data_IF_149582361766
#
_entry.id   IF_149582361766
#
_cell.length_a   1.000
_cell.length_b   1.000
_cell.length_c   1.000
_cell.angle_alpha   90.00
_cell.angle_beta   90.00
_cell.angle_gamma   90.00
#
_symmetry.space_group_name_H-M   'P 1'
#
loop_
_entity.id
_entity.type
_entity.pdbx_description
1 polymer ?
#
# COMPACT_ATOMS: atom_id res chain seq x y z
N UNK A 1 -22.47 -16.56 -6.50
CA UNK A 1 -22.66 -17.40 -5.76
C UNK A 1 -21.53 -17.62 -5.08
N UNK A 2 -21.64 -17.14 -3.37
CA UNK A 2 -22.42 -17.19 -2.35
C UNK A 2 -22.58 -15.70 -1.79
N UNK A 3 -23.05 -14.81 -1.97
CA UNK A 3 -22.83 -13.87 -1.02
C UNK A 3 -24.08 -14.43 0.50
N UNK A 4 -23.00 -15.04 1.37
CA UNK A 4 -23.12 -15.29 2.69
C UNK A 4 -23.00 -13.91 3.31
N UNK A 5 -24.29 -13.42 3.85
CA UNK A 5 -23.74 -11.90 4.56
C UNK A 5 -23.38 -12.09 6.25
N UNK A 6 -22.36 -12.64 6.10
CA UNK A 6 -21.40 -12.24 7.57
C UNK A 6 -20.33 -11.33 6.89
N UNK A 7 -20.68 -10.33 7.92
CA UNK A 7 -19.69 -8.69 8.08
C UNK A 7 -18.17 -9.60 7.86
N UNK A 8 -17.51 -8.48 7.41
CA UNK A 8 -16.17 -8.79 7.20
C UNK A 8 -15.40 -8.88 8.68
N UNK A 9 -15.41 -9.81 9.18
CA UNK A 9 -14.18 -9.98 10.43
C UNK A 9 -12.88 -9.52 10.32
N UNK A 10 -12.76 -8.02 10.41
CA UNK A 10 -11.23 -7.52 10.19
C UNK A 10 -10.63 -7.61 11.89
N UNK A 11 -9.15 -7.91 11.76
CA UNK A 11 -8.29 -8.03 12.51
C UNK A 11 -7.05 -7.12 12.78
N UNK A 12 -6.57 -6.28 13.45
CA UNK A 12 -4.71 -5.93 13.35
C UNK A 12 -4.24 -6.78 13.04
N UNK A 13 -2.94 -6.11 11.97
CA UNK A 13 -2.28 -7.55 10.93
C UNK A 13 -1.14 -7.72 11.88
N UNK A 14 -0.46 -8.49 11.93
CA UNK A 14 0.80 -9.00 13.02
C UNK A 14 1.22 -9.69 11.94
N UNK A 15 3.09 -9.44 12.26
CA UNK A 15 4.03 -10.07 11.23
C UNK A 15 3.94 -11.50 11.90
N UNK A 16 3.70 -12.16 10.84
CA UNK A 16 3.78 -14.01 10.50
C UNK A 16 4.97 -14.20 9.50
N UNK A 17 5.63 -13.51 8.86
CA UNK A 17 7.16 -14.00 8.25
C UNK A 17 8.21 -13.49 9.08
N UNK A 18 8.69 -14.09 9.96
CA UNK A 18 10.04 -13.85 11.31
C UNK A 18 11.28 -14.38 10.80
N UNK A 19 11.02 -15.47 9.99
CA UNK A 19 12.17 -16.81 10.14
C UNK A 19 12.19 -17.00 8.47
N UNK A 20 13.60 -17.23 7.70
CA UNK A 20 13.14 -17.83 6.06
C UNK A 20 12.10 -19.03 6.17
N UNK A 21 12.22 -19.94 7.11
CA UNK A 21 11.22 -21.60 6.78
C UNK A 21 9.47 -21.00 7.00
N UNK A 22 9.55 -19.63 7.51
CA UNK A 22 7.81 -19.13 7.22
C UNK A 22 7.73 -18.78 6.01
N UNK A 23 8.29 -18.53 5.57
CA UNK A 23 8.35 -18.41 3.73
C UNK A 23 7.47 -19.25 2.99
N UNK A 24 7.18 -20.56 3.41
CA UNK A 24 6.89 -21.72 2.84
C UNK A 24 5.35 -21.63 3.24
N UNK A 25 4.98 -20.93 4.30
CA UNK A 25 3.36 -20.37 4.65
C UNK A 25 2.92 -19.43 3.65
N UNK A 26 4.07 -18.27 3.72
CA UNK A 26 3.84 -17.14 3.35
C UNK A 26 2.88 -17.14 2.16
N UNK A 27 4.15 -18.10 0.61
CA UNK A 27 3.91 -18.33 -0.67
C UNK A 27 2.42 -19.16 -0.79
N UNK A 28 1.77 -19.92 0.37
CA UNK A 28 0.69 -20.50 0.08
C UNK A 28 -0.48 -20.21 0.68
N UNK A 29 -0.24 -18.78 1.26
CA UNK A 29 -1.43 -18.20 2.10
C UNK A 29 -2.28 -17.13 0.76
N UNK A 30 -3.41 -17.16 1.45
CA UNK A 30 -4.46 -16.45 0.83
C UNK A 30 -3.78 -14.81 -0.04
N UNK A 31 -3.19 -14.24 1.52
CA UNK A 31 -2.71 -12.83 1.25
C UNK A 31 -1.88 -12.75 0.22
N UNK A 32 -1.00 -13.83 0.00
CA UNK A 32 -0.29 -13.80 -1.33
C UNK A 32 -0.92 -14.29 -2.69
N UNK A 33 -1.60 -14.81 -2.74
CA UNK A 33 -2.47 -15.17 -3.68
C UNK A 33 -2.95 -13.86 -4.70
N UNK A 34 -3.98 -13.40 -3.03
CA UNK A 34 -4.31 -12.03 -3.34
C UNK A 34 -3.34 -10.59 -3.56
N UNK A 35 -2.55 -10.41 -3.19
CA UNK A 35 -1.43 -9.80 -3.54
C UNK A 35 -1.01 -9.94 -5.01
N UNK A 36 -0.32 -10.86 -4.80
CA UNK A 36 -0.30 -11.42 -6.42
C UNK A 36 -0.89 -11.41 -7.40
N UNK A 37 -2.04 -11.61 -7.42
CA UNK A 37 -3.15 -11.65 -8.21
C UNK A 37 -3.83 -10.09 -8.77
N UNK A 38 -3.66 -9.08 -7.62
CA UNK A 38 -3.93 -7.69 -7.52
C UNK A 38 -2.48 -6.86 -8.35
N UNK A 39 -1.19 -6.90 -8.12
CA UNK A 39 -0.45 -6.68 -8.96
C UNK A 39 -0.42 -7.18 -10.79
N UNK A 40 -0.76 -8.57 -10.93
CA UNK A 40 -0.97 -8.98 -12.31
C UNK A 40 -2.09 -8.31 -12.80
N UNK A 41 -3.32 -8.22 -12.09
CA UNK A 41 -4.32 -7.32 -12.55
C UNK A 41 -4.21 -6.13 -12.93
N UNK A 42 -3.41 -5.24 -12.20
CA UNK A 42 -2.79 -3.82 -12.28
C UNK A 42 -1.99 -3.72 -13.84
N UNK A 43 -0.97 -4.51 -13.66
CA UNK A 43 -0.20 -4.56 -14.79
C UNK A 43 -0.63 -4.78 -16.22
N UNK A 44 -1.74 -5.33 -16.44
CA UNK A 44 -2.64 -6.02 -17.26
C UNK A 44 -3.42 -4.56 -17.76
N UNK A 45 -3.97 -4.49 -17.10
CA UNK A 45 -4.81 -3.14 -17.04
C UNK A 45 -4.68 -1.52 -18.16
N UNK A 46 -2.83 -1.56 -17.33
CA UNK A 46 -2.12 -0.56 -17.78
C UNK A 46 -1.37 -0.73 -19.05
N UNK A 47 -0.76 -2.24 -19.74
CA UNK A 47 -0.78 -2.09 -20.87
C UNK A 47 -0.90 -1.20 -21.93
N UNK A 48 0.34 -0.64 -22.39
CA UNK A 48 0.38 -0.08 -23.77
C UNK A 48 -0.17 1.29 -23.58
N UNK A 49 -0.36 1.68 -22.32
CA UNK A 49 -1.03 3.57 -21.47
C UNK A 49 -0.17 4.48 -21.38
N UNK A 50 0.01 5.40 -21.35
CA UNK A 50 0.59 6.33 -21.06
C UNK A 50 0.02 6.94 -19.84
N UNK A 51 1.44 7.69 -18.83
CA UNK A 51 0.49 8.42 -17.74
C UNK A 51 0.07 9.77 -18.23
N UNK A 52 0.20 10.38 -19.25
CA UNK A 52 -0.96 11.14 -20.18
C UNK A 52 -2.23 10.91 -20.75
N UNK A 53 -2.21 9.51 -20.89
CA UNK A 53 -3.45 9.25 -21.35
C UNK A 53 -4.38 9.59 -20.22
N UNK A 54 -5.91 9.60 -20.96
CA UNK A 54 -7.23 10.06 -20.08
C UNK A 54 -7.42 8.78 -19.39
N UNK A 55 -7.67 8.86 -18.19
CA UNK A 55 -7.94 7.79 -17.15
C UNK A 55 -9.44 8.53 -16.44
N UNK A 56 -10.37 7.76 -16.06
CA UNK A 56 -11.43 7.98 -15.03
C UNK A 56 -10.87 8.32 -13.56
N UNK A 57 -10.78 9.16 -13.30
CA UNK A 57 -10.70 9.32 -11.56
C UNK A 57 -11.89 9.58 -10.91
N UNK A 58 -12.29 8.06 -10.13
CA UNK A 58 -13.07 7.76 -9.61
C UNK A 58 -13.09 9.08 -7.57
N UNK A 59 -14.17 9.27 -7.48
CA UNK A 59 -14.28 9.31 -6.20
C UNK A 59 -13.22 9.17 -4.74
N UNK A 60 -13.36 7.96 -4.91
CA UNK A 60 -12.80 6.69 -4.10
C UNK A 60 -10.76 7.36 -4.71
N UNK A 61 -10.41 7.31 -5.87
CA UNK A 61 -9.46 7.79 -6.09
C UNK A 61 -8.95 9.65 -5.83
N UNK A 62 -9.75 10.11 -5.41
CA UNK A 62 -9.60 11.95 -5.66
C UNK A 62 -9.35 11.74 -3.94
N UNK A 63 -9.83 11.10 -3.36
CA UNK A 63 -9.81 11.15 -2.13
C UNK A 63 -8.89 9.92 -1.58
N UNK A 64 -8.36 9.38 -2.49
CA UNK A 64 -6.92 8.72 -2.24
C UNK A 64 -5.64 9.93 -2.22
N UNK A 65 -6.01 10.55 -3.08
CA UNK A 65 -5.00 11.54 -3.98
C UNK A 65 -5.16 12.57 -2.21
N UNK A 66 -6.16 12.98 -1.70
CA UNK A 66 -5.89 14.04 -0.81
C UNK A 66 -5.16 13.67 0.38
N UNK A 67 -5.54 12.17 0.57
CA UNK A 67 -4.47 11.30 1.78
C UNK A 67 -3.53 11.84 1.52
N UNK A 68 -3.06 11.53 0.35
CA UNK A 68 -1.29 11.57 -0.30
C UNK A 68 -0.95 13.40 -0.10
N UNK A 69 -1.72 14.42 -0.40
CA UNK A 69 -1.63 15.05 -0.60
C UNK A 69 -1.21 16.26 1.08
N UNK A 70 -2.27 15.72 1.58
CA UNK A 70 -2.27 15.53 3.38
C UNK A 70 -0.81 15.47 3.98
N UNK A 71 -0.08 13.72 3.51
CA UNK A 71 0.88 13.38 4.20
C UNK A 71 2.26 13.95 3.46
N UNK A 72 2.02 14.69 2.29
CA UNK A 72 3.27 15.72 1.57
C UNK A 72 3.14 17.03 2.14
N UNK A 73 1.95 17.57 2.90
CA UNK A 73 2.03 18.53 3.41
C UNK A 73 2.69 18.49 4.75
N UNK A 74 2.66 17.82 5.69
CA UNK A 74 3.27 17.34 6.91
C UNK A 74 4.79 17.33 6.68
N UNK A 75 5.27 16.74 5.36
CA UNK A 75 6.54 16.42 4.88
C UNK A 75 7.30 18.43 4.86
N UNK A 76 6.66 19.01 4.33
CA UNK A 76 7.04 20.55 4.73
C UNK A 76 6.71 21.14 6.08
N UNK A 77 5.59 20.78 6.27
CA UNK A 77 5.41 21.55 7.42
C UNK A 77 6.48 20.46 9.26
N UNK A 78 7.40 19.61 8.35
CA UNK A 78 8.29 18.95 9.44
C UNK A 78 9.42 18.92 8.78
N UNK A 79 10.28 19.88 8.77
CA UNK A 79 11.66 20.11 8.16
C UNK A 79 12.58 19.22 9.15
N UNK A 80 13.59 18.99 8.32
CA UNK A 80 14.76 18.25 8.97
C UNK A 80 15.45 18.51 9.28
N UNK A 81 15.78 18.20 10.88
CA UNK A 81 16.53 18.61 12.42
C UNK A 81 17.98 18.27 11.92
N UNK A 82 19.08 19.42 12.08
CA UNK A 82 20.10 20.00 12.25
C UNK A 82 20.95 18.68 13.38
N UNK A 83 21.12 17.61 12.92
CA UNK A 83 21.56 16.89 14.10
C UNK A 83 23.05 16.13 13.52
N UNK A 84 24.05 15.37 14.84
CA UNK A 84 25.48 14.45 14.34
C UNK A 84 24.89 13.30 14.09
N UNK A 85 23.39 12.76 14.12
CA UNK A 85 22.94 11.41 13.56
C UNK A 85 23.63 11.24 11.79
N UNK A 86 24.22 10.56 11.51
CA UNK A 86 24.52 9.82 10.13
C UNK A 86 23.55 9.55 8.85
N UNK A 87 22.66 8.76 9.70
CA UNK A 87 21.57 8.23 8.92
C UNK A 87 19.93 8.53 9.16
N UNK A 88 18.88 8.62 8.10
CA UNK A 88 17.92 8.74 8.84
C UNK A 88 17.60 9.78 9.97
N UNK A 89 16.88 11.13 8.84
CA UNK A 89 16.85 12.37 9.93
C UNK A 89 15.49 11.84 11.10
N UNK A 90 15.93 12.39 12.15
CA UNK A 90 14.91 12.34 13.51
C UNK A 90 13.11 12.77 13.31
N UNK A 91 13.37 13.83 12.45
CA UNK A 91 11.94 14.66 12.09
C UNK A 91 11.13 13.53 11.61
N UNK A 92 11.68 12.23 10.63
CA UNK A 92 10.74 11.42 10.41
C UNK A 92 10.04 11.04 11.14
N UNK A 93 10.32 10.65 12.40
CA UNK A 93 9.47 10.21 13.62
C UNK A 93 7.81 10.50 13.86
#
# INVERSE_FOLDING_TARGET
MTDSGEEPHYVEPRRQVQTPDDMARWTKSEAYTEYVGFILALNEKIKGKKITDDFVVSEVTTKMLSVLDALDTWVRETPPVNEPQRFGNSAFR
#
